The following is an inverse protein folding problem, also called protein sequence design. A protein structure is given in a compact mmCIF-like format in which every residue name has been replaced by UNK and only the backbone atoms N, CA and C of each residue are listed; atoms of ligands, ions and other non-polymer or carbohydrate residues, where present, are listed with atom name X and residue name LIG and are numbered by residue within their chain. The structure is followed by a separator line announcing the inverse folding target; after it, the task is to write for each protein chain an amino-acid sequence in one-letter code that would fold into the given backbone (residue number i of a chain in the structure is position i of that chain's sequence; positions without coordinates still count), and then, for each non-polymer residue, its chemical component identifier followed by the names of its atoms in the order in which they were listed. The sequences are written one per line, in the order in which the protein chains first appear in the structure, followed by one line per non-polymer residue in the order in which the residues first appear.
data_IF_145228545126
#
_entry.id   IF_145228545126
#
_cell.length_a   1.000
_cell.length_b   1.000
_cell.length_c   1.000
_cell.angle_alpha   90.00
_cell.angle_beta   90.00
_cell.angle_gamma   90.00
#
_symmetry.space_group_name_H-M   'P 1'
#
loop_
_entity.id
_entity.type
_entity.pdbx_description
1 polymer ?
#
# COMPACT_ATOMS: atom_id res chain seq x y z
N UNK A 1 -8.06 -4.04 10.25
CA UNK A 1 -7.65 -3.10 9.48
C UNK A 1 -8.90 -2.82 8.67
N UNK A 2 -8.79 -1.09 8.48
CA UNK A 2 -9.45 -0.32 7.79
C UNK A 2 -8.92 0.44 6.66
N UNK A 3 -9.63 1.68 6.39
CA UNK A 3 -9.32 2.50 5.54
C UNK A 3 -9.06 3.93 6.56
N UNK A 4 -9.21 3.98 7.64
CA UNK A 4 -9.96 5.18 8.15
C UNK A 4 -8.45 5.49 8.90
N UNK A 5 -8.59 6.86 8.83
CA UNK A 5 -7.01 7.68 9.62
C UNK A 5 -6.53 7.02 10.86
N UNK A 6 -7.70 7.03 11.43
CA UNK A 6 -7.16 6.15 13.17
C UNK A 6 -6.28 5.09 13.10
N UNK A 7 -6.74 4.04 11.73
CA UNK A 7 -5.79 2.78 11.65
C UNK A 7 -4.43 3.09 11.14
N UNK A 8 -4.63 3.86 10.13
CA UNK A 8 -3.50 4.40 9.33
C UNK A 8 -2.14 4.81 10.56
N UNK A 9 -2.65 6.00 11.48
CA UNK A 9 -2.15 6.57 11.86
C UNK A 9 -1.39 5.68 13.25
N UNK A 10 -2.44 4.32 13.65
CA UNK A 10 -1.46 3.27 14.94
C UNK A 10 -0.38 2.75 13.83
N UNK A 11 -0.77 2.15 12.87
CA UNK A 11 0.39 1.80 12.02
C UNK A 11 1.81 3.00 11.50
N UNK A 12 1.72 4.36 11.37
CA UNK A 12 2.75 4.33 10.93
C UNK A 12 3.34 5.14 12.47
N UNK A 13 2.58 5.36 13.22
CA UNK A 13 2.97 6.00 14.82
C UNK A 13 3.86 4.57 15.64
N UNK A 14 3.96 3.91 14.78
CA UNK A 14 4.74 2.83 15.66
C UNK A 14 6.33 3.49 15.09
N UNK A 15 6.68 3.73 14.68
CA UNK A 15 8.14 4.00 14.67
C UNK A 15 8.45 5.41 14.49
N UNK A 16 7.90 6.41 15.35
CA UNK A 16 7.23 7.72 15.86
C UNK A 16 7.34 8.67 14.43
N UNK A 17 6.33 8.30 13.83
CA UNK A 17 6.70 9.38 12.11
C UNK A 17 5.67 10.60 13.23
N UNK A 18 5.85 11.58 12.13
CA UNK A 18 5.19 12.75 12.38
C UNK A 18 3.88 12.76 12.32
N UNK A 19 3.21 13.00 13.27
CA UNK A 19 1.69 12.73 12.66
C UNK A 19 1.25 13.55 11.68
N UNK A 20 1.45 15.20 11.48
CA UNK A 20 0.77 16.13 10.44
C UNK A 20 1.73 15.05 9.07
N UNK A 21 2.80 15.06 8.85
CA UNK A 21 3.05 14.11 7.80
C UNK A 21 2.54 13.28 7.61
N UNK A 22 2.02 12.03 8.40
CA UNK A 22 1.24 10.85 8.37
C UNK A 22 -0.40 11.12 7.84
N UNK A 23 -0.94 12.01 8.36
CA UNK A 23 -2.13 12.93 7.90
C UNK A 23 -2.23 13.10 6.80
N UNK A 24 -0.83 13.63 6.15
CA UNK A 24 -0.97 14.34 4.87
C UNK A 24 -0.45 13.06 3.61
N UNK A 25 -0.09 11.95 4.14
CA UNK A 25 0.07 10.95 3.41
C UNK A 25 -1.06 10.25 3.00
N UNK A 26 -1.78 9.87 4.12
CA UNK A 26 -3.36 9.49 4.30
C UNK A 26 -4.16 10.24 3.49
N UNK A 27 -4.78 11.33 3.38
CA UNK A 27 -5.38 11.89 2.52
C UNK A 27 -4.54 11.94 1.27
N UNK A 28 -3.71 12.20 0.57
CA UNK A 28 -3.54 11.66 -0.64
C UNK A 28 -3.60 10.46 -0.98
N UNK A 29 -3.66 9.36 -0.40
CA UNK A 29 -4.12 8.20 -0.95
C UNK A 29 -5.73 8.05 -1.09
N UNK A 30 -6.06 8.60 -0.12
CA UNK A 30 -7.63 8.61 -0.57
C UNK A 30 -8.02 9.42 -1.49
N UNK A 31 -7.41 10.71 -1.74
CA UNK A 31 -7.59 11.55 -3.03
C UNK A 31 -7.08 10.33 -4.23
N UNK A 32 -6.24 10.03 -4.21
CA UNK A 32 -5.83 9.00 -5.96
C UNK A 32 -6.78 7.89 -5.90
N UNK A 33 -7.18 6.82 -4.89
CA UNK A 33 -8.30 6.22 -5.02
C UNK A 33 -9.65 6.64 -5.54
N UNK A 34 -9.91 7.93 -4.83
CA UNK A 34 -11.26 8.65 -5.01
C UNK A 34 -11.44 9.10 -6.41
N UNK A 35 -10.52 8.95 -6.88
CA UNK A 35 -9.90 9.88 -8.73
C UNK A 35 -11.61 8.73 -9.29
N UNK A 36 -11.92 9.65 -10.75
CA UNK A 36 -13.14 9.70 -11.02
C UNK A 36 -12.90 8.24 -12.20
N UNK A 37 -11.70 8.50 -12.62
CA UNK A 37 -11.22 7.96 -13.71
C UNK A 37 -10.81 5.86 -12.82
N UNK A 38 -10.93 6.05 -11.40
CA UNK A 38 -11.37 4.57 -10.44
C UNK A 38 -11.95 3.58 -10.82
N UNK A 39 -11.91 2.59 -11.79
CA UNK A 39 -13.58 1.99 -11.96
C UNK A 39 -13.12 0.54 -11.26
N UNK A 40 -11.81 -0.47 -11.02
CA UNK A 40 -12.08 -1.32 -10.25
C UNK A 40 -10.73 -1.01 -9.61
N UNK A 41 -10.07 0.11 -9.46
CA UNK A 41 -8.53 0.08 -8.09
C UNK A 41 -9.06 1.41 -7.88
N UNK A 42 -10.05 1.28 -6.68
CA UNK A 42 -10.66 2.18 -6.22
C UNK A 42 -10.99 2.31 -4.74
N UNK A 43 -10.89 2.99 -3.87
CA UNK A 43 -10.74 2.92 -2.58
C UNK A 43 -11.97 1.50 -1.72
N UNK A 44 -12.88 1.12 -2.82
CA UNK A 44 -13.56 -0.15 -2.66
C UNK A 44 -12.52 -1.07 -2.28
N UNK A 45 -11.19 -1.21 -3.28
CA UNK A 45 -10.83 -2.44 -3.43
C UNK A 45 -9.88 -2.39 -2.57
N UNK A 46 -9.60 -1.61 -2.29
CA UNK A 46 -8.73 -1.62 -1.23
C UNK A 46 -9.32 -1.69 0.21
N UNK A 47 -10.36 -1.50 0.74
CA UNK A 47 -11.34 -1.90 1.74
C UNK A 47 -11.33 -3.72 2.02
N UNK A 48 -11.70 -3.74 0.49
CA UNK A 48 -11.69 -5.17 0.43
C UNK A 48 -10.30 -5.90 0.74
N UNK A 49 -9.13 -5.01 0.23
CA UNK A 49 -7.66 -6.16 0.37
C UNK A 49 -7.75 -6.30 2.17
N UNK A 50 -8.58 -5.28 2.35
CA UNK A 50 -7.84 -5.30 3.81
C UNK A 50 -8.89 -6.00 4.74
N UNK A 51 -10.07 -6.24 4.15
CA UNK A 51 -11.05 -7.32 5.14
C UNK A 51 -10.56 -8.92 4.98
N UNK A 52 -10.32 -9.16 3.16
CA UNK A 52 -9.29 -9.85 3.62
C UNK A 52 -8.27 -10.28 3.76
N UNK A 53 -7.29 -9.19 4.19
CA UNK A 53 -5.65 -9.35 4.68
C UNK A 53 -6.64 -9.88 6.57
N UNK A 54 -7.39 -8.99 6.88
CA UNK A 54 -8.19 -9.20 8.62
C UNK A 54 -8.48 -10.30 8.47
N UNK A 55 -8.29 -11.83 7.88
CA UNK A 55 -8.90 -12.91 8.04
C UNK A 55 -8.00 -13.87 8.33
N UNK A 56 -6.37 -13.15 7.54
CA UNK A 56 -5.61 -14.40 7.78
C UNK A 56 -4.41 -13.23 8.67
N UNK A 57 -4.72 -12.56 9.42
CA UNK A 57 -3.74 -11.32 9.98
C UNK A 57 -3.41 -12.56 11.07
N UNK A 58 -3.68 -13.37 11.46
CA UNK A 58 -2.81 -14.56 12.45
C UNK A 58 -1.89 -15.19 11.83
N UNK A 59 -1.82 -15.51 10.87
CA UNK A 59 -0.73 -16.00 9.80
C UNK A 59 0.30 -15.22 9.16
N UNK A 60 0.25 -13.68 9.37
CA UNK A 60 1.06 -12.85 8.47
C UNK A 60 2.33 -12.57 9.26
N UNK A 61 3.45 -12.68 9.55
CA UNK A 61 4.64 -12.15 10.30
C UNK A 61 4.86 -10.70 10.38
N UNK A 62 4.00 -10.04 9.27
CA UNK A 62 4.48 -9.02 9.17
C UNK A 62 3.39 -8.01 8.60
N UNK A 63 2.04 -7.94 9.75
CA UNK A 63 0.78 -7.51 9.08
C UNK A 63 1.18 -5.62 8.96
N UNK A 64 2.16 -5.21 9.78
CA UNK A 64 2.07 -3.74 9.33
C UNK A 64 3.34 -3.52 7.82
N UNK A 65 3.64 -4.19 6.86
CA UNK A 65 3.92 -4.27 6.11
C UNK A 65 3.12 -4.34 4.90
N UNK A 66 2.33 -5.77 5.05
CA UNK A 66 1.24 -6.01 3.83
C UNK A 66 -0.15 -4.71 4.48
N UNK A 67 -0.67 -4.13 5.44
CA UNK A 67 -1.30 -3.44 5.48
C UNK A 67 -0.73 -1.91 4.85
N UNK A 68 0.40 -1.67 4.50
CA UNK A 68 1.13 -0.74 3.93
C UNK A 68 1.18 -0.65 2.13
N UNK A 69 1.81 -1.98 2.08
CA UNK A 69 1.87 -2.44 0.83
C UNK A 69 0.43 -2.64 -0.57
N UNK A 70 -0.70 -2.92 0.42
CA UNK A 70 -2.47 -2.45 0.19
C UNK A 70 -2.28 -1.15 -0.40
N UNK A 71 -2.50 -0.56 0.78
CA UNK A 71 -2.68 0.89 0.70
C UNK A 71 -1.86 1.41 -1.11
N UNK A 72 -0.02 1.40 -1.03
CA UNK A 72 0.48 1.94 -2.08
C UNK A 72 0.29 1.19 -3.23
N UNK A 73 0.12 -0.21 -3.59
CA UNK A 73 0.19 -1.19 -4.14
C UNK A 73 -0.60 -0.50 -5.86
N UNK A 74 -1.23 0.05 -5.71
CA UNK A 74 -2.67 0.74 -6.91
C UNK A 74 -2.58 2.17 -6.97
N UNK A 75 -1.47 2.72 -5.93
CA UNK A 75 -1.49 4.28 -5.81
C UNK A 75 -1.91 4.96 -7.08
N UNK A 76 -0.91 4.68 -7.84
CA UNK A 76 -0.55 5.34 -9.52
C UNK A 76 -1.13 4.27 -10.67
N UNK A 77 -1.93 5.02 -11.18
CA UNK A 77 -2.75 4.67 -12.24
C UNK A 77 -2.13 5.55 -13.54
N UNK A 78 -1.44 5.18 -14.45
CA UNK A 78 -1.20 5.89 -15.75
C UNK A 78 -1.08 4.92 -17.02
N UNK A 79 -1.82 5.51 -18.35
CA UNK A 79 -1.67 4.96 -19.47
C UNK A 79 -0.44 4.36 -19.64
N UNK A 80 -0.52 3.07 -20.40
CA UNK A 80 1.24 3.03 -20.74
C UNK A 80 2.43 2.63 -19.91
N UNK A 81 1.82 3.15 -18.38
CA UNK A 81 3.14 3.02 -17.63
C UNK A 81 3.55 1.59 -16.50
N UNK A 82 4.62 1.45 -16.12
CA UNK A 82 5.08 0.49 -15.22
C UNK A 82 4.06 1.21 -14.10
N UNK A 83 2.43 0.64 -14.17
CA UNK A 83 2.43 1.36 -12.22
C UNK A 83 2.64 0.43 -11.58
N UNK A 84 3.12 -0.80 -11.20
CA UNK A 84 3.38 -1.81 -10.03
C UNK A 84 4.80 -1.11 -9.59
N UNK A 85 5.96 -0.63 -10.58
CA UNK A 85 6.77 -0.24 -10.09
C UNK A 85 6.71 1.30 -9.61
N UNK A 86 6.13 2.17 -10.58
CA UNK A 86 5.78 3.27 -10.11
C UNK A 86 5.50 3.88 -8.71
N UNK A 87 4.10 2.70 -8.08
CA UNK A 87 3.71 2.99 -7.22
C UNK A 87 4.37 1.81 -5.97
N UNK A 88 5.61 1.28 -6.48
CA UNK A 88 6.54 1.22 -5.44
C UNK A 88 7.31 1.95 -5.43
N UNK A 89 8.23 2.91 -6.14
CA UNK A 89 8.50 3.74 -5.64
C UNK A 89 8.15 4.95 -5.10
N UNK A 90 6.61 5.50 -5.25
CA UNK A 90 5.89 6.06 -4.66
C UNK A 90 5.98 6.16 -2.82
N UNK A 91 5.64 4.48 -2.83
CA UNK A 91 5.66 3.75 -1.58
C UNK A 91 6.98 4.10 -0.56
N UNK A 92 8.80 3.97 -0.80
CA UNK A 92 9.87 4.11 -1.16
C UNK A 92 9.79 5.45 -0.75
N UNK A 93 9.50 6.43 -1.67
CA UNK A 93 9.81 7.82 -1.62
C UNK A 93 8.91 8.10 -0.36
N UNK A 94 7.61 8.15 0.33
CA UNK A 94 6.58 8.55 1.09
C UNK A 94 7.29 8.07 2.20
N UNK A 95 7.39 6.54 2.82
CA UNK A 95 8.02 5.93 3.40
C UNK A 95 9.13 6.17 4.03
N UNK A 96 10.12 6.82 3.21
CA UNK A 96 11.31 7.43 3.69
C UNK A 96 11.16 8.86 4.36
N UNK A 97 10.41 9.67 3.65
CA UNK A 97 9.92 10.93 4.48
C UNK A 97 9.16 10.69 5.71
N UNK A 98 8.38 10.07 5.93
CA UNK A 98 7.79 8.97 7.28
C UNK A 98 9.22 8.25 8.29
N UNK A 99 9.92 8.46 7.78
CA UNK A 99 11.16 7.97 8.39
C UNK A 99 11.17 6.53 8.76
N UNK A 100 10.25 5.58 8.32
CA UNK A 100 9.79 4.06 8.86
C UNK A 100 11.38 3.76 8.42
N UNK A 101 11.33 2.69 8.89
CA UNK A 101 12.62 1.71 9.26
C UNK A 101 13.04 1.30 7.84
N UNK A 102 14.32 1.11 7.34
CA UNK A 102 14.82 0.82 5.92
C UNK A 102 13.94 -1.01 5.66
N UNK A 103 14.19 -1.94 6.40
CA UNK A 103 13.99 -3.07 6.47
C UNK A 103 11.82 -3.59 6.29
N UNK A 104 11.28 -2.27 6.90
CA UNK A 104 9.85 -2.58 6.50
C UNK A 104 9.90 -1.55 5.42
N UNK A 105 10.55 -0.42 4.92
CA UNK A 105 10.09 -0.03 3.68
C UNK A 105 10.66 -1.68 2.46
N UNK A 106 11.41 -1.80 2.57
CA UNK A 106 12.31 -2.67 1.02
C UNK A 106 10.74 -4.08 1.09
N UNK A 107 10.55 -4.14 2.67
CA UNK A 107 9.34 -5.69 2.73
C UNK A 107 8.10 -5.16 1.82
N UNK A 108 7.95 -3.79 2.11
CA UNK A 108 6.77 -2.83 1.37
C UNK A 108 6.89 -2.76 -0.27
N UNK A 109 7.83 -2.39 -0.34
CA UNK A 109 7.99 -2.19 -1.71
C UNK A 109 8.41 -4.19 -2.07
N UNK A 110 8.52 -5.29 -2.06
CA UNK A 110 8.75 -6.06 -2.09
C UNK A 110 7.60 -6.97 -2.63
N UNK A 111 6.75 -6.36 -1.69
CA UNK A 111 5.16 -6.99 -1.29
C UNK A 111 4.67 -6.06 -2.84
N UNK A 112 4.58 -4.77 -3.12
CA UNK A 112 4.28 -4.19 -4.39
C UNK A 112 4.62 -4.56 -5.79
N UNK A 113 5.60 -5.15 -5.58
CA UNK A 113 6.50 -5.68 -6.51
C UNK A 113 5.78 -6.99 -7.09
N UNK A 114 5.76 -7.92 -5.96
CA UNK A 114 5.13 -9.21 -5.79
C UNK A 114 3.65 -9.57 -6.84
N UNK A 115 3.28 -8.33 -6.78
CA UNK A 115 1.63 -7.87 -7.05
C UNK A 115 1.51 -8.13 -8.52
N UNK A 116 2.65 -7.64 -9.30
CA UNK A 116 2.78 -7.27 -10.85
C UNK A 116 3.52 -9.32 -11.75
N UNK A 117 4.78 -9.53 -10.08
CA UNK A 117 5.30 -11.03 -10.39
C UNK A 117 3.72 -11.98 -10.42
N UNK A 118 3.03 -12.00 -9.54
CA UNK A 118 2.05 -13.16 -8.86
C UNK A 118 0.84 -12.94 -10.55
N UNK A 119 0.59 -11.87 -11.10
CA UNK A 119 0.24 -12.10 -12.58
C UNK A 119 0.39 -12.86 -13.48
N UNK A 120 2.10 -12.00 -13.81
CA UNK A 120 2.75 -13.03 -14.58
C UNK A 120 2.97 -14.59 -14.09
N UNK A 121 3.58 -14.87 -13.23
CA UNK A 121 3.19 -15.98 -12.85
C UNK A 121 2.42 -17.19 -12.84
N UNK A 122 1.14 -16.45 -12.93
CA UNK A 122 -0.32 -17.07 -13.32
C UNK A 122 0.06 -17.71 -15.08
N UNK A 123 0.58 -17.05 -15.71
CA UNK A 123 1.01 -16.91 -17.05
C UNK A 123 2.02 -17.82 -17.50
N UNK A 124 3.34 -17.37 -16.71
CA UNK A 124 4.22 -18.31 -17.28
C UNK A 124 4.47 -19.29 -16.54
N UNK A 125 3.89 -19.69 -15.17
CA UNK A 125 4.18 -20.80 -14.86
C UNK A 125 3.66 -21.94 -15.17
N UNK A 126 3.25 -22.12 -16.06
CA UNK A 126 2.53 -23.47 -16.90
C UNK A 126 3.56 -24.69 -17.32
#
# INVERSE_FOLDING_TARGET
MDTSLSVWLEVTEQWGANTADCVAVHKHLLTAYSAKNRYYHDLKHIEHMLAVANQVVDQVQDISALYLAIWFHDCIQKIGRDNEQLSADFAEDKLTELKAPVALVNRVVALIMSTKHGGDSNVNRK
#
